data_IF_205204739527
#
_entry.id   IF_205204739527
#
_cell.length_a   1.000
_cell.length_b   1.000
_cell.length_c   1.000
_cell.angle_alpha   90.00
_cell.angle_beta   90.00
_cell.angle_gamma   90.00
#
_symmetry.space_group_name_H-M   'P 1'
#
loop_
_entity.id
_entity.type
_entity.pdbx_description
1 polymer ?
#
# COMPACT_ATOMS: atom_id res chain seq x y z
N UNK A 1 24.18 68.64 -12.62
CA UNK A 1 24.48 66.75 -12.58
C UNK A 1 23.72 66.72 -11.22
N UNK A 2 22.79 65.69 -11.87
CA UNK A 2 21.91 65.17 -10.17
C UNK A 2 21.87 63.92 -10.98
N UNK A 3 22.88 63.05 -10.10
CA UNK A 3 22.69 61.12 -10.19
C UNK A 3 21.63 60.61 -9.72
N UNK A 4 20.50 60.23 -11.16
CA UNK A 4 19.59 59.08 -10.16
C UNK A 4 20.94 57.69 -10.06
N UNK A 5 20.12 57.48 -9.06
CA UNK A 5 20.48 56.02 -7.72
C UNK A 5 18.85 55.49 -8.06
N UNK A 6 19.18 54.16 -8.90
CA UNK A 6 17.89 53.11 -8.95
C UNK A 6 18.92 52.20 -7.88
N UNK A 7 17.53 52.23 -6.60
CA UNK A 7 17.73 50.68 -6.19
C UNK A 7 16.94 50.38 -6.18
N UNK A 8 17.44 48.65 -6.63
CA UNK A 8 16.90 47.51 -7.22
C UNK A 8 16.35 46.82 -5.90
N UNK A 9 15.17 46.67 -5.53
CA UNK A 9 14.51 45.83 -4.64
C UNK A 9 14.39 44.34 -4.62
N UNK A 10 15.49 43.74 -4.13
CA UNK A 10 15.40 41.78 -5.00
C UNK A 10 14.39 41.40 -4.06
N UNK A 11 12.83 40.98 -4.58
CA UNK A 11 12.18 40.24 -3.57
C UNK A 11 12.65 38.87 -3.27
N UNK A 12 12.55 38.53 -2.41
CA UNK A 12 13.35 37.01 -1.98
C UNK A 12 11.84 36.33 -1.61
N UNK A 13 11.26 35.70 -2.76
CA UNK A 13 10.35 34.80 -2.18
C UNK A 13 11.04 33.23 -1.92
N UNK A 14 10.33 33.67 -0.49
CA UNK A 14 10.78 32.64 0.60
C UNK A 14 9.80 31.64 -0.03
N UNK A 15 10.32 30.66 -0.66
CA UNK A 15 9.08 29.73 -1.00
C UNK A 15 9.08 28.50 0.31
N UNK A 16 8.39 28.97 1.40
CA UNK A 16 8.09 27.73 2.24
C UNK A 16 7.34 26.66 1.73
N UNK A 17 8.16 25.62 1.90
CA UNK A 17 7.75 24.20 1.11
C UNK A 17 7.02 23.14 2.11
N UNK A 18 5.77 23.59 2.14
CA UNK A 18 4.91 23.32 3.38
C UNK A 18 5.10 21.73 2.98
N UNK A 19 5.94 20.81 3.57
CA UNK A 19 5.50 19.49 3.24
C UNK A 19 4.25 19.19 3.79
N UNK A 20 2.96 18.77 2.86
CA UNK A 20 1.67 18.80 2.84
C UNK A 20 1.80 17.00 3.90
N UNK A 21 1.05 17.20 4.71
CA UNK A 21 0.98 16.25 5.56
C UNK A 21 0.22 14.92 4.74
N UNK A 22 0.72 13.74 4.70
CA UNK A 22 -0.28 12.66 4.07
C UNK A 22 -1.52 12.55 4.39
N UNK A 23 -1.42 12.32 6.03
CA UNK A 23 -2.61 12.52 6.73
C UNK A 23 -3.17 13.45 7.54
N UNK A 24 -4.19 14.15 7.64
CA UNK A 24 -4.81 15.27 8.40
C UNK A 24 -4.93 15.17 9.81
N UNK A 25 -4.77 15.78 10.89
CA UNK A 25 -5.33 16.22 11.93
C UNK A 25 -6.56 15.25 12.13
N UNK A 26 -7.65 16.02 11.39
CA UNK A 26 -8.98 15.48 11.54
C UNK A 26 -8.98 13.65 11.23
N UNK A 27 -8.16 13.23 10.39
CA UNK A 27 -7.73 12.08 10.22
C UNK A 27 -7.09 11.12 11.33
N UNK A 28 -6.45 11.54 11.92
CA UNK A 28 -5.55 11.35 13.34
C UNK A 28 -6.50 11.16 14.53
N UNK A 29 -7.22 12.08 14.79
CA UNK A 29 -7.92 12.34 15.64
C UNK A 29 -9.38 10.96 15.59
N UNK A 30 -10.05 11.11 14.09
CA UNK A 30 -10.96 9.58 13.59
C UNK A 30 -10.37 8.77 13.96
N UNK A 31 -9.13 8.56 13.84
CA UNK A 31 -8.51 7.23 13.84
C UNK A 31 -8.02 6.50 15.30
N UNK A 32 -7.93 7.96 16.08
CA UNK A 32 -7.36 7.86 17.52
C UNK A 32 -9.04 7.51 18.49
N UNK A 33 -10.28 8.23 18.10
CA UNK A 33 -11.05 7.86 18.54
C UNK A 33 -11.96 6.47 18.52
N UNK A 34 -11.68 5.99 16.84
CA UNK A 34 -11.82 4.49 16.39
C UNK A 34 -11.18 3.63 17.07
N UNK A 35 -10.05 3.55 17.33
CA UNK A 35 -9.17 2.84 17.91
C UNK A 35 -7.62 2.95 18.87
N UNK A 36 -8.00 3.80 19.19
CA UNK A 36 -6.89 4.63 20.53
C UNK A 36 -5.80 4.66 19.66
N UNK A 37 -5.32 5.46 20.64
CA UNK A 37 -3.90 5.96 21.31
C UNK A 37 -2.86 5.55 20.20
N UNK A 38 -2.61 3.95 20.51
CA UNK A 38 -1.81 3.32 19.29
C UNK A 38 -2.09 3.23 18.07
N UNK A 39 -2.96 3.17 17.74
CA UNK A 39 -3.24 3.00 16.58
C UNK A 39 -3.19 4.53 15.61
N UNK A 40 -3.06 5.93 16.41
CA UNK A 40 -3.09 7.21 15.87
C UNK A 40 -2.03 7.27 16.30
N UNK A 41 -1.10 6.71 16.43
CA UNK A 41 0.65 6.24 16.99
C UNK A 41 1.72 5.54 15.23
N UNK A 42 0.32 4.67 15.32
CA UNK A 42 0.84 3.81 14.03
C UNK A 42 0.47 4.74 12.49
N UNK A 43 -0.38 5.65 12.74
CA UNK A 43 -0.76 6.11 11.08
C UNK A 43 0.05 7.68 11.48
N UNK A 44 1.07 8.13 12.49
CA UNK A 44 1.55 9.49 12.80
C UNK A 44 3.00 8.73 12.03
N UNK A 45 3.48 7.43 12.59
CA UNK A 45 4.60 6.72 11.64
C UNK A 45 4.77 6.52 10.45
N UNK A 46 2.90 6.15 9.72
CA UNK A 46 3.11 6.04 8.51
C UNK A 46 3.30 7.34 7.94
N UNK A 47 3.08 8.57 8.59
CA UNK A 47 2.73 9.99 7.88
C UNK A 47 4.29 10.21 7.55
N UNK A 48 4.70 9.94 8.68
CA UNK A 48 6.54 10.05 8.97
C UNK A 48 7.68 9.65 7.92
N UNK A 49 6.99 8.35 7.44
CA UNK A 49 7.77 7.53 6.56
C UNK A 49 7.52 8.18 5.14
N UNK A 50 6.23 8.22 5.23
CA UNK A 50 5.47 9.12 3.99
C UNK A 50 6.78 10.01 3.39
N UNK A 51 6.61 10.91 4.58
CA UNK A 51 7.25 12.43 4.21
C UNK A 51 8.82 11.83 4.29
N UNK A 52 9.48 10.83 4.88
CA UNK A 52 11.12 10.77 4.20
C UNK A 52 11.38 10.00 3.32
N UNK A 53 10.08 9.34 2.71
CA UNK A 53 10.41 8.50 1.16
C UNK A 53 10.10 9.03 -0.27
N UNK A 54 9.48 10.68 0.57
CA UNK A 54 9.53 11.56 -0.99
C UNK A 54 11.01 12.19 -1.47
N UNK A 55 10.68 11.74 -2.91
CA UNK A 55 12.12 11.71 -3.96
C UNK A 55 12.92 10.64 -3.75
N UNK A 56 12.64 9.75 -3.13
CA UNK A 56 13.32 8.48 -2.68
C UNK A 56 13.25 7.66 -3.96
N UNK A 57 13.91 6.66 -4.23
CA UNK A 57 13.91 5.52 -5.51
C UNK A 57 12.88 4.81 -5.10
N UNK A 58 12.34 4.22 -5.84
CA UNK A 58 11.60 3.06 -6.30
C UNK A 58 11.88 1.46 -5.07
N UNK A 59 13.13 1.30 -5.54
CA UNK A 59 13.71 0.64 -4.68
C UNK A 59 13.82 0.83 -3.04
N UNK A 60 14.61 1.83 -2.71
CA UNK A 60 13.86 2.61 -1.04
C UNK A 60 12.75 2.49 -0.76
N UNK A 61 11.70 3.08 -1.76
CA UNK A 61 10.32 2.64 -0.95
C UNK A 61 9.70 1.31 -1.23
N UNK A 62 9.78 0.26 -1.61
CA UNK A 62 9.84 -1.26 -1.68
C UNK A 62 10.43 -1.12 -0.39
N UNK A 63 11.25 -1.19 -0.25
CA UNK A 63 12.44 -1.74 1.65
C UNK A 63 11.47 -1.13 2.62
N UNK A 64 11.55 0.02 2.42
CA UNK A 64 11.17 0.84 3.63
C UNK A 64 9.19 0.52 4.03
N UNK A 65 8.44 0.92 3.24
CA UNK A 65 7.35 0.02 3.22
C UNK A 65 7.13 -1.89 3.60
N UNK A 66 7.93 -1.94 2.52
CA UNK A 66 7.82 -4.08 3.19
C UNK A 66 8.17 -3.80 4.87
N UNK A 67 9.56 -3.19 5.29
CA UNK A 67 9.99 -3.33 6.74
C UNK A 67 8.89 -2.50 7.48
N UNK A 68 8.10 -1.60 6.81
CA UNK A 68 7.34 -0.60 8.10
C UNK A 68 5.89 -1.56 8.63
N UNK A 69 5.66 -2.40 7.41
CA UNK A 69 4.20 -3.10 7.60
C UNK A 69 4.49 -4.50 8.29
N UNK A 70 5.47 -5.00 8.27
CA UNK A 70 6.17 -6.08 8.66
C UNK A 70 6.34 -5.75 10.21
N UNK A 71 6.18 -5.20 10.58
CA UNK A 71 5.72 -4.54 12.42
C UNK A 71 4.52 -5.58 12.47
N UNK A 72 3.55 -5.39 12.20
CA UNK A 72 2.29 -5.46 12.26
C UNK A 72 2.08 -7.23 12.71
N UNK A 73 0.72 -7.20 13.61
CA UNK A 73 1.18 -8.98 13.78
C UNK A 73 0.43 -9.93 12.88
N UNK A 74 0.77 -10.51 12.76
CA UNK A 74 0.24 -12.04 11.81
C UNK A 74 -0.86 -12.44 12.37
N UNK A 75 -2.55 -12.16 11.74
CA UNK A 75 -3.45 -12.88 12.99
C UNK A 75 -4.68 -13.02 11.63
N UNK A 76 -5.03 -14.07 11.94
CA UNK A 76 -6.44 -15.02 10.74
C UNK A 76 -7.99 -13.62 10.75
N UNK A 77 -8.38 -13.67 10.15
CA UNK A 77 -9.13 -13.26 10.06
C UNK A 77 -10.61 -13.35 11.01
N UNK A 78 -10.48 -14.66 11.00
CA UNK A 78 -11.04 -15.56 11.82
C UNK A 78 -11.37 -15.11 13.48
N UNK A 79 -10.70 -14.78 13.84
CA UNK A 79 -9.48 -14.49 15.04
C UNK A 79 -9.61 -12.89 15.06
N UNK A 80 -9.41 -12.47 14.48
CA UNK A 80 -9.37 -10.56 14.09
C UNK A 80 -10.68 -9.50 14.08
N UNK A 81 -11.29 -10.09 12.82
CA UNK A 81 -13.30 -9.52 12.50
C UNK A 81 -13.92 -10.71 12.94
N UNK A 82 -13.79 -12.00 13.08
CA UNK A 82 -14.96 -12.72 13.22
C UNK A 82 -15.49 -13.33 11.87
N UNK A 83 -15.14 -13.38 11.07
CA UNK A 83 -15.28 -13.54 9.28
C UNK A 83 -14.38 -14.12 8.65
N UNK A 84 -14.28 -15.18 8.05
CA UNK A 84 -13.60 -16.41 7.35
C UNK A 84 -12.44 -15.38 6.21
N UNK A 85 -13.19 -14.95 5.89
CA UNK A 85 -12.13 -14.23 4.63
C UNK A 85 -12.24 -12.38 4.65
N UNK A 86 -11.87 -11.59 5.34
CA UNK A 86 -12.01 -10.17 5.30
C UNK A 86 -10.98 -9.19 4.56
N UNK A 87 -11.05 -8.74 3.76
CA UNK A 87 -9.76 -7.53 2.94
C UNK A 87 -10.16 -6.51 4.21
N UNK A 88 -9.25 -5.96 5.20
CA UNK A 88 -9.24 -5.03 5.56
C UNK A 88 -8.36 -3.19 4.74
N UNK A 89 -9.07 -2.41 5.42
CA UNK A 89 -8.41 -1.31 4.73
C UNK A 89 -6.93 -0.94 5.30
N UNK A 90 -6.31 -0.37 4.42
CA UNK A 90 -5.29 0.43 4.95
C UNK A 90 -4.95 0.86 6.50
N UNK A 91 -6.21 1.86 6.59
CA UNK A 91 -6.42 2.09 8.21
C UNK A 91 -7.30 1.19 9.14
N UNK A 92 -7.73 0.20 8.35
CA UNK A 92 -8.50 -0.62 9.35
C UNK A 92 -7.13 -1.84 10.09
N UNK A 93 -6.25 -2.00 8.82
CA UNK A 93 -4.72 -2.56 9.65
C UNK A 93 -4.06 -2.42 10.37
N UNK A 94 -3.91 -1.02 10.32
CA UNK A 94 -3.52 -0.11 10.86
C UNK A 94 -4.19 0.43 12.47
N UNK A 95 -5.21 0.82 12.36
CA UNK A 95 -6.03 0.44 13.58
C UNK A 95 -6.26 -0.57 14.37
N UNK A 96 -5.98 -2.21 13.56
CA UNK A 96 -5.94 -2.69 14.51
C UNK A 96 -4.17 -3.53 14.75
N UNK A 97 -3.64 -2.59 14.24
CA UNK A 97 -2.31 -2.68 13.92
C UNK A 97 -2.05 -4.69 13.89
N UNK A 98 -2.89 -5.79 13.08
CA UNK A 98 -2.73 -6.50 12.92
C UNK A 98 -3.80 -7.19 11.58
N UNK A 99 -3.61 -8.45 11.08
CA UNK A 99 -4.06 -8.68 9.63
C UNK A 99 -3.43 -10.15 9.38
N UNK A 100 -4.21 -10.42 8.01
CA UNK A 100 -3.72 -11.46 7.62
C UNK A 100 -2.94 -11.37 6.14
N UNK A 101 -2.39 -12.17 5.11
CA UNK A 101 -1.55 -12.09 4.72
C UNK A 101 -1.90 -10.79 2.97
N UNK A 102 -3.19 -10.96 3.03
CA UNK A 102 -3.66 -9.65 2.34
C UNK A 102 -4.13 -8.61 2.63
N UNK A 103 -4.21 -8.07 4.24
CA UNK A 103 -4.19 -7.17 4.61
C UNK A 103 -2.58 -6.32 4.55
N UNK A 104 -1.51 -7.20 4.82
CA UNK A 104 0.00 -6.92 4.52
C UNK A 104 -0.10 -6.12 3.29
N UNK A 105 -0.46 -7.11 1.61
CA UNK A 105 -0.19 -6.51 0.74
C UNK A 105 -1.27 -5.72 0.01
N UNK A 106 -2.06 -5.37 1.07
CA UNK A 106 -3.19 -4.03 -0.25
C UNK A 106 -2.48 -3.02 0.85
N UNK A 107 -2.21 -3.03 2.51
CA UNK A 107 -0.93 -1.86 2.86
C UNK A 107 -0.52 -1.79 2.23
N UNK A 108 0.61 -2.25 1.89
CA UNK A 108 1.76 -2.30 0.84
C UNK A 108 1.47 -1.56 -0.27
N UNK A 109 0.34 -2.13 -1.25
CA UNK A 109 0.30 -1.38 -2.46
C UNK A 109 -0.45 -0.20 -2.44
N UNK A 110 -1.15 0.24 -1.27
CA UNK A 110 -2.16 1.81 -1.44
C UNK A 110 -0.59 2.65 -0.84
N UNK A 111 0.17 2.52 0.23
CA UNK A 111 1.17 3.27 0.41
C UNK A 111 2.08 3.19 -0.18
N UNK A 112 2.08 2.54 -1.72
CA UNK A 112 3.55 2.61 -2.67
C UNK A 112 2.89 3.51 -3.95
N UNK A 113 1.65 3.04 -4.04
CA UNK A 113 1.01 3.86 -5.05
C UNK A 113 0.91 5.26 -4.47
N UNK A 114 0.43 5.81 -3.39
CA UNK A 114 0.43 7.19 -2.47
C UNK A 114 1.92 7.52 -2.52
N UNK A 115 2.93 6.94 -3.10
CA UNK A 115 4.52 7.20 -3.11
C UNK A 115 4.80 7.37 -4.63
N UNK A 116 3.84 7.30 -5.15
CA UNK A 116 3.54 7.29 -6.91
C UNK A 116 4.68 6.93 -7.28
N UNK A 117 4.48 5.17 -6.89
CA UNK A 117 5.10 4.26 -7.69
C UNK A 117 3.86 3.58 -8.55
N UNK A 118 4.51 3.18 -9.81
CA UNK A 118 3.39 3.11 -10.70
C UNK A 118 3.08 1.92 -10.44
N UNK A 119 1.36 2.03 -10.30
CA UNK A 119 0.51 0.75 -10.09
C UNK A 119 0.24 -0.43 -11.10
N UNK A 120 0.68 0.05 -12.33
CA UNK A 120 1.30 -0.75 -13.35
C UNK A 120 2.55 -1.76 -13.17
N UNK A 121 2.90 -1.77 -12.22
CA UNK A 121 4.34 -2.48 -11.65
C UNK A 121 4.10 -3.15 -10.61
N UNK A 122 3.06 -3.20 -10.25
CA UNK A 122 2.18 -3.65 -8.50
C UNK A 122 1.31 -4.74 -9.07
N UNK A 123 1.86 -6.10 -8.39
CA UNK A 123 0.42 -6.99 -8.40
C UNK A 123 0.38 -7.83 -7.22
N UNK A 124 -1.16 -7.65 -6.68
CA UNK A 124 -1.45 -8.51 -6.46
C UNK A 124 -1.44 -10.19 -6.32
N UNK A 125 -0.55 -11.00 -6.06
CA UNK A 125 -0.17 -12.35 -6.49
C UNK A 125 -0.11 -13.31 -4.85
N UNK A 126 -1.05 -14.30 -5.71
CA UNK A 126 -1.67 -15.57 -4.90
C UNK A 126 -1.16 -16.47 -5.46
N UNK A 127 -0.22 -17.11 -4.52
CA UNK A 127 0.92 -18.26 -4.07
C UNK A 127 0.21 -19.26 -3.42
N UNK A 128 0.89 -20.34 -3.28
CA UNK A 128 1.18 -21.72 -2.57
C UNK A 128 2.48 -21.49 -2.32
N UNK A 129 2.40 -21.20 -0.73
CA UNK A 129 2.87 -21.38 0.17
C UNK A 129 3.64 -22.61 0.80
N UNK A 130 4.64 -23.30 0.30
CA UNK A 130 4.72 -24.59 0.30
C UNK A 130 5.00 -25.19 1.35
N UNK A 131 5.51 -24.44 2.41
CA UNK A 131 6.70 -24.90 3.32
C UNK A 131 5.18 -24.82 4.53
N UNK A 132 4.59 -23.88 4.45
CA UNK A 132 3.08 -24.34 5.47
C UNK A 132 1.95 -24.54 4.56
N UNK A 133 1.70 -24.85 3.42
CA UNK A 133 0.98 -25.48 2.82
C UNK A 133 -0.34 -25.37 2.71
N UNK A 134 -0.51 -24.23 2.55
CA UNK A 134 -1.68 -22.94 2.30
C UNK A 134 -1.69 -22.20 1.71
N UNK A 135 -2.24 -21.45 1.10
CA UNK A 135 -2.77 -20.22 0.20
C UNK A 135 -1.89 -19.32 1.15
N UNK A 136 -1.56 -18.66 -0.04
CA UNK A 136 -0.96 -16.88 0.43
C UNK A 136 -0.81 -15.81 -0.32
N UNK A 137 -1.08 -14.54 -0.65
CA UNK A 137 -0.87 -13.79 -0.51
C UNK A 137 0.47 -12.62 -0.86
N UNK A 138 0.78 -12.18 -1.61
CA UNK A 138 2.56 -11.52 -1.58
C UNK A 138 2.21 -10.20 -2.65
N UNK A 139 2.65 -9.11 -2.12
CA UNK A 139 2.62 -7.99 -3.39
C UNK A 139 3.99 -8.05 -4.25
N UNK A 140 4.14 -8.40 -5.02
CA UNK A 140 5.05 -8.70 -6.53
C UNK A 140 5.34 -7.02 -7.31
N UNK A 141 5.91 -6.33 -7.41
CA UNK A 141 6.91 -5.64 -8.11
C UNK A 141 7.75 -5.84 -9.02
N UNK A 142 7.51 -5.15 -10.49
CA UNK A 142 8.06 -5.86 -12.15
C UNK A 142 8.61 -4.11 -11.97
N UNK A 143 10.38 -4.41 -11.99
CA UNK A 143 10.85 -2.82 -12.73
C UNK A 143 10.21 -2.58 -14.21
N UNK A 144 10.27 -3.28 -14.88
CA UNK A 144 9.55 -3.73 -15.96
C UNK A 144 9.22 -4.72 -16.32
N UNK A 145 8.14 -4.66 -17.67
CA UNK A 145 7.26 -5.98 -17.61
C UNK A 145 7.82 -7.20 -18.22
N UNK A 146 9.01 -7.60 -18.12
CA UNK A 146 9.53 -8.40 -18.58
C UNK A 146 10.74 -9.26 -17.78
N UNK A 147 11.07 -8.21 -16.22
CA UNK A 147 11.73 -8.47 -15.67
C UNK A 147 11.34 -9.42 -14.59
N UNK A 148 12.37 -10.20 -13.87
CA UNK A 148 11.93 -11.16 -12.98
C UNK A 148 11.25 -10.07 -11.71
N UNK A 149 10.32 -10.51 -10.99
CA UNK A 149 9.39 -9.42 -10.05
C UNK A 149 10.40 -9.59 -8.71
N UNK A 150 10.35 -8.53 -8.01
CA UNK A 150 10.71 -8.87 -6.78
C UNK A 150 9.48 -9.05 -5.80
N UNK A 151 9.62 -9.67 -4.56
CA UNK A 151 8.45 -10.28 -3.63
C UNK A 151 8.89 -9.40 -2.17
N UNK A 152 7.32 -8.69 -1.76
CA UNK A 152 7.50 -8.12 -1.09
C UNK A 152 6.13 -9.24 -0.29
N UNK A 153 6.89 -9.99 0.89
CA UNK A 153 5.81 -10.56 1.97
C UNK A 153 6.32 -10.04 3.55
N UNK A 154 5.37 -11.09 4.08
CA UNK A 154 5.12 -10.84 5.49
C UNK A 154 5.51 -12.38 5.94
N UNK A 155 5.49 -13.41 5.49
CA UNK A 155 6.29 -14.61 5.97
C UNK A 155 7.85 -14.23 6.01
N UNK A 156 8.39 -13.90 4.87
CA UNK A 156 10.21 -13.35 4.17
C UNK A 156 10.06 -12.23 4.27
N UNK A 157 10.65 -11.37 5.30
CA UNK A 157 10.53 -10.06 5.40
C UNK A 157 11.65 -9.40 4.31
N UNK A 158 12.72 -9.88 3.78
CA UNK A 158 13.50 -9.89 2.87
C UNK A 158 12.88 -10.04 1.59
N UNK A 159 13.27 -8.63 0.78
CA UNK A 159 12.97 -8.40 -0.83
C UNK A 159 13.76 -9.17 -1.40
N UNK A 160 12.89 -10.33 -2.18
CA UNK A 160 13.60 -11.17 -3.18
C UNK A 160 13.05 -11.49 -4.15
N UNK A 161 14.10 -11.72 -5.40
CA UNK A 161 13.53 -11.89 -6.68
C UNK A 161 12.99 -12.99 -6.56
N UNK A 162 11.82 -13.79 -7.45
CA UNK A 162 10.37 -14.38 -7.55
C UNK A 162 11.55 -15.92 -7.59
N UNK A 163 12.35 -16.07 -8.48
CA UNK A 163 13.59 -17.30 -8.80
C UNK A 163 14.21 -17.61 -7.29
N UNK A 164 14.14 -16.82 -6.39
CA UNK A 164 14.83 -17.07 -4.81
C UNK A 164 13.40 -17.34 -4.26
N UNK A 165 12.38 -17.44 -4.08
CA UNK A 165 11.59 -17.69 -3.67
C UNK A 165 11.24 -19.34 -3.82
N UNK A 166 11.53 -19.75 -3.62
CA UNK A 166 11.29 -21.42 -4.31
C UNK A 166 10.12 -21.96 -3.24
N UNK A 167 10.32 -21.73 -2.30
CA UNK A 167 8.58 -21.70 -1.00
C UNK A 167 7.70 -21.34 -1.67
N UNK A 168 7.39 -20.18 -2.58
CA UNK A 168 5.74 -19.87 -3.30
C UNK A 168 5.68 -20.09 -4.69
N UNK A 169 4.99 -20.84 -5.13
CA UNK A 169 4.47 -20.98 -5.82
C UNK A 169 3.19 -20.38 -6.58
N UNK A 170 3.44 -19.70 -7.35
CA UNK A 170 2.32 -18.54 -8.18
C UNK A 170 1.00 -19.40 -8.65
N UNK A 171 -0.12 -18.72 -8.32
CA UNK A 171 -1.39 -19.56 -8.89
C UNK A 171 -1.83 -18.63 -9.83
N UNK A 172 -1.85 -16.83 -9.70
CA UNK A 172 -2.29 -16.10 -10.60
C UNK A 172 -2.21 -14.68 -9.85
N UNK A 173 -1.51 -13.43 -10.47
CA UNK A 173 -2.07 -12.02 -10.30
C UNK A 173 -2.67 -11.78 -10.93
N UNK A 174 -3.23 -9.99 -9.87
CA UNK A 174 -3.90 -9.04 -10.74
C UNK A 174 -3.35 -7.76 -10.30
N UNK A 175 -3.38 -6.54 -11.02
CA UNK A 175 -3.27 -5.49 -10.56
C UNK A 175 -4.56 -4.70 -10.11
N UNK A 176 -4.42 -3.77 -9.02
CA UNK A 176 -5.68 -3.18 -8.48
C UNK A 176 -6.46 -2.29 -9.18
N UNK A 177 -5.41 -1.46 -9.84
CA UNK A 177 -6.31 -0.61 -10.86
C UNK A 177 -7.06 -0.94 -12.04
N UNK A 178 -5.84 -1.67 -12.81
CA UNK A 178 -6.39 -2.42 -13.92
C UNK A 178 -8.10 -3.42 -13.70
N UNK A 179 -8.33 -3.97 -12.73
CA UNK A 179 -9.73 -4.52 -12.34
C UNK A 179 -10.11 -3.11 -12.35
N UNK A 180 -10.26 -2.65 -11.44
CA UNK A 180 -11.25 -0.97 -11.07
C UNK A 180 -11.74 -0.69 -12.57
N UNK A 181 -10.67 -0.21 -12.93
CA UNK A 181 -11.22 0.72 -14.72
C UNK A 181 -11.94 -0.57 -15.39
N UNK A 182 -11.80 -1.93 -15.83
CA UNK A 182 -12.22 -2.74 -16.13
C UNK A 182 -14.16 -3.24 -15.51
N UNK A 183 -13.94 -3.09 -14.46
CA UNK A 183 -15.58 -2.77 -13.73
C UNK A 183 -16.17 -1.62 -14.70
N UNK A 184 -15.62 -0.50 -14.43
CA UNK A 184 -16.21 0.73 -14.73
C UNK A 184 -16.34 0.48 -16.22
N UNK A 185 -15.81 -0.31 -17.15
CA UNK A 185 -16.25 -0.03 -18.48
C UNK A 185 -17.32 -1.18 -19.01
N UNK A 186 -17.49 -1.98 -17.51
CA UNK A 186 -19.06 -2.38 -17.85
C UNK A 186 -18.61 -4.13 -18.92
N UNK A 187 -16.99 -3.94 -18.99
CA UNK A 187 -16.59 -5.27 -19.46
C UNK A 187 -16.55 -6.54 -18.68
N UNK A 188 -17.64 -6.89 -17.90
CA UNK A 188 -17.95 -7.56 -16.77
C UNK A 188 -18.17 -9.38 -17.41
N UNK A 189 -17.67 -9.60 -18.41
CA UNK A 189 -18.06 -11.03 -18.97
C UNK A 189 -17.10 -12.01 -19.58
N UNK A 190 -16.01 -10.99 -19.79
CA UNK A 190 -14.79 -12.51 -20.09
C UNK A 190 -14.51 -12.68 -18.80
N UNK A 191 -15.02 -14.43 -18.42
CA UNK A 191 -14.88 -14.81 -17.37
C UNK A 191 -14.08 -15.91 -17.01
N UNK A 192 -12.42 -16.03 -16.94
CA UNK A 192 -11.82 -17.38 -16.73
C UNK A 192 -12.23 -17.67 -15.32
N UNK A 193 -12.26 -19.16 -14.73
CA UNK A 193 -12.50 -19.32 -13.50
C UNK A 193 -11.81 -18.60 -12.07
N UNK A 194 -10.76 -17.67 -12.08
CA UNK A 194 -10.13 -16.74 -11.17
C UNK A 194 -11.22 -15.66 -10.56
N UNK A 195 -11.70 -14.89 -11.02
CA UNK A 195 -12.53 -13.61 -10.86
C UNK A 195 -13.67 -13.66 -9.86
N UNK A 196 -13.96 -14.87 -9.29
CA UNK A 196 -14.74 -14.47 -7.84
C UNK A 196 -13.90 -14.25 -6.78
N UNK A 197 -12.52 -14.08 -6.94
CA UNK A 197 -11.62 -13.81 -5.79
C UNK A 197 -11.34 -12.28 -6.12
N UNK A 198 -12.00 -11.61 -7.07
CA UNK A 198 -11.93 -10.24 -7.32
C UNK A 198 -13.24 -9.43 -6.87
N UNK A 199 -13.95 -9.76 -6.77
CA UNK A 199 -15.06 -9.37 -5.75
C UNK A 199 -14.69 -9.07 -4.40
N UNK A 200 -14.05 -9.16 -3.57
CA UNK A 200 -13.51 -8.61 -2.62
C UNK A 200 -12.78 -7.37 -2.78
N UNK A 201 -11.61 -7.76 -3.83
CA UNK A 201 -10.94 -6.02 -4.40
C UNK A 201 -12.17 -5.07 -4.58
N UNK A 202 -13.20 -5.18 -4.94
CA UNK A 202 -14.49 -4.20 -5.52
C UNK A 202 -14.82 -4.02 -4.33
N UNK A 203 -15.34 -4.76 -3.14
CA UNK A 203 -15.54 -4.42 -2.01
C UNK A 203 -14.76 -3.74 -1.25
N UNK A 204 -13.61 -3.93 -1.20
CA UNK A 204 -12.31 -2.93 -0.59
C UNK A 204 -12.46 -1.34 -1.03
N UNK A 205 -13.10 -1.78 -2.58
CA UNK A 205 -12.12 -0.32 -3.12
C UNK A 205 -13.33 0.65 -2.61
N UNK A 206 -14.50 -0.20 -2.92
CA UNK A 206 -15.94 0.68 -1.87
C UNK A 206 -15.95 0.79 -1.16
N UNK A 207 -15.72 0.05 -0.02
CA UNK A 207 -15.31 0.47 1.80
C UNK A 207 -14.36 1.43 1.32
N UNK A 208 -13.04 1.86 0.90
CA UNK A 208 -11.74 2.96 0.97
C UNK A 208 -12.97 4.23 0.78
N UNK A 209 -13.33 4.00 -0.20
CA UNK A 209 -14.22 5.46 -1.18
C UNK A 209 -15.45 5.95 0.44
N UNK A 210 -15.75 4.81 0.84
CA UNK A 210 -16.93 5.31 1.65
C UNK A 210 -16.45 5.54 3.31
N UNK A 211 -14.63 5.61 3.68
CA UNK A 211 -14.25 5.15 4.67
C UNK A 211 -13.81 6.84 5.19
N UNK A 212 -14.67 7.10 6.10
CA UNK A 212 -14.10 8.80 6.48
C UNK A 212 -13.02 9.16 7.28
N UNK A 213 -11.76 8.70 6.74
CA UNK A 213 -10.60 8.39 8.00
C UNK A 213 -9.57 8.24 6.58
#
# INVERSE_FOLDING_TARGET
>A
MCKKFFVLIALVVLTLSCNQAFFTQEVLQKVEAKYGLYAKRRVESLNTLLASLQGSSEGEKLEKVNAFFNQMQFVSDQMLWKQKDYWATRMEFLGKGAGDCEDFVIAKYFTLKQLGVPTTKLFFTYVKAVKFQQAHMVLTYYETPKSVPLVLDNINFQILHATKRKDLIPVYSFNGDALYLAKQQGLGQIVPSGMQKNKKWFELVDKIRREEL
#
